data_IF_308228462966
#
_entry.id   IF_308228462966
#
_cell.length_a   1.000
_cell.length_b   1.000
_cell.length_c   1.000
_cell.angle_alpha   90.00
_cell.angle_beta   90.00
_cell.angle_gamma   90.00
#
_symmetry.space_group_name_H-M   'P 1'
#
loop_
_entity.id
_entity.type
_entity.pdbx_description
1 polymer ?
#
# COMPACT_ATOMS: atom_id res chain seq x y z
N UNK A 1 9.86 -1.88 -5.51
CA UNK A 1 9.50 -0.21 -5.07
C UNK A 1 10.40 -0.07 -4.15
N UNK A 2 11.06 -0.65 -3.18
CA UNK A 2 12.30 -0.30 -2.33
C UNK A 2 13.59 -0.12 -3.24
N UNK A 3 14.04 -0.39 -4.30
CA UNK A 3 14.82 -0.43 -5.66
C UNK A 3 14.76 0.48 -5.94
N UNK A 4 13.62 1.81 -6.21
CA UNK A 4 13.44 2.58 -6.57
C UNK A 4 13.98 3.62 -5.59
N UNK A 5 13.73 3.37 -4.57
CA UNK A 5 14.03 4.88 -3.37
C UNK A 5 15.08 4.96 -3.27
N UNK A 6 16.47 4.54 -3.67
CA UNK A 6 17.81 5.08 -3.55
C UNK A 6 17.83 6.30 -5.02
N UNK A 7 16.81 6.40 -5.87
CA UNK A 7 16.75 7.56 -7.46
C UNK A 7 15.80 8.35 -7.09
N UNK A 8 15.03 8.58 -6.29
CA UNK A 8 14.51 10.04 -5.69
C UNK A 8 15.28 10.74 -4.37
N UNK A 9 15.41 12.12 -5.86
CA UNK A 9 15.92 13.10 -5.14
C UNK A 9 15.14 13.96 -3.91
N UNK A 10 16.04 14.47 -2.59
CA UNK A 10 15.04 15.53 -1.85
C UNK A 10 14.21 15.08 -1.30
N UNK A 11 13.23 15.72 -0.81
CA UNK A 11 11.93 15.65 -0.16
C UNK A 11 10.68 14.89 -0.83
N UNK A 12 10.14 14.01 -0.50
CA UNK A 12 9.10 13.31 -1.67
C UNK A 12 7.91 14.35 -1.82
N UNK A 13 8.27 14.30 -3.35
CA UNK A 13 7.12 15.17 -4.33
C UNK A 13 6.98 14.60 -5.41
N UNK A 14 5.96 14.32 -5.75
CA UNK A 14 5.22 13.45 -7.11
C UNK A 14 6.59 13.86 -8.34
N UNK A 15 7.14 14.92 -8.35
CA UNK A 15 8.33 15.57 -9.50
C UNK A 15 9.39 14.60 -9.12
N UNK A 16 9.90 14.41 -7.83
CA UNK A 16 10.88 13.86 -7.08
C UNK A 16 10.81 12.24 -7.40
N UNK A 17 9.38 12.12 -7.19
CA UNK A 17 9.24 10.28 -7.31
C UNK A 17 9.38 9.86 -8.84
N UNK A 18 8.64 10.77 -9.48
CA UNK A 18 8.39 10.72 -11.04
C UNK A 18 9.99 10.55 -11.79
N UNK A 19 10.77 11.50 -11.81
CA UNK A 19 12.07 11.34 -12.24
C UNK A 19 12.95 10.10 -10.96
N UNK A 20 12.46 10.20 -10.22
CA UNK A 20 13.04 8.54 -9.71
C UNK A 20 12.78 7.35 -10.23
N UNK A 21 11.45 7.20 -10.97
CA UNK A 21 10.81 6.35 -11.66
C UNK A 21 11.89 5.85 -13.13
N UNK A 22 11.73 7.22 -13.74
CA UNK A 22 12.64 7.37 -14.43
C UNK A 22 13.85 6.73 -14.68
N UNK A 23 15.07 7.38 -13.48
CA UNK A 23 16.12 7.08 -13.37
C UNK A 23 16.39 5.01 -12.75
N UNK A 24 15.15 5.00 -12.54
CA UNK A 24 15.27 3.37 -11.61
C UNK A 24 15.45 2.69 -12.99
N UNK A 25 14.03 3.00 -13.77
CA UNK A 25 13.69 2.45 -15.07
C UNK A 25 15.28 1.96 -16.18
N UNK A 26 16.34 3.01 -16.07
CA UNK A 26 17.20 2.47 -16.71
C UNK A 26 18.29 1.59 -16.05
N UNK A 27 17.87 0.95 -14.73
CA UNK A 27 19.41 0.66 -13.92
C UNK A 27 18.66 -0.90 -14.55
N UNK A 28 19.78 -1.69 -15.21
CA UNK A 28 19.12 -2.94 -15.45
C UNK A 28 19.32 -3.60 -14.24
N UNK A 29 19.69 -3.44 -12.62
CA UNK A 29 19.66 -4.13 -11.53
C UNK A 29 18.52 -4.63 -10.98
N UNK A 30 17.47 -3.30 -11.35
CA UNK A 30 15.90 -3.42 -10.76
C UNK A 30 15.37 -4.26 -11.67
N UNK A 31 14.57 -5.18 -11.19
CA UNK A 31 13.90 -5.60 -11.60
C UNK A 31 12.32 -5.37 -11.73
N UNK A 32 11.51 -5.15 -12.95
CA UNK A 32 10.44 -4.84 -13.06
C UNK A 32 9.12 -5.91 -11.99
N UNK A 33 8.60 -4.67 -10.98
CA UNK A 33 7.19 -5.51 -10.61
C UNK A 33 6.10 -5.95 -11.44
N UNK A 34 6.04 -7.09 -11.36
CA UNK A 34 5.32 -7.87 -12.53
C UNK A 34 3.54 -7.32 -12.26
N UNK A 35 2.75 -7.00 -13.14
CA UNK A 35 1.00 -6.20 -13.42
C UNK A 35 0.46 -7.92 -12.46
N UNK A 36 -0.32 -7.26 -11.17
CA UNK A 36 -0.94 -8.19 -10.29
C UNK A 36 -1.97 -9.05 -11.29
N UNK A 37 -1.97 -10.04 -11.18
CA UNK A 37 -3.57 -11.28 -11.89
C UNK A 37 -4.58 -10.63 -11.38
N UNK A 38 -5.92 -10.92 -11.80
CA UNK A 38 -6.98 -10.33 -11.72
C UNK A 38 -7.39 -11.26 -10.35
N UNK A 39 -7.38 -12.44 -10.15
CA UNK A 39 -6.82 -13.50 -8.85
C UNK A 39 -6.41 -12.44 -7.58
N UNK A 40 -5.24 -12.29 -7.73
CA UNK A 40 -4.34 -11.99 -6.92
C UNK A 40 -4.86 -10.42 -6.38
N UNK A 41 -5.51 -9.38 -7.02
CA UNK A 41 -5.94 -8.18 -6.87
C UNK A 41 -7.19 -8.87 -6.13
N UNK A 42 -8.49 -9.51 -6.82
CA UNK A 42 -9.26 -10.35 -5.92
C UNK A 42 -9.16 -10.48 -4.26
N UNK A 43 -7.90 -11.43 -4.59
CA UNK A 43 -7.66 -11.71 -2.83
C UNK A 43 -7.29 -10.78 -1.96
N UNK A 44 -6.41 -9.37 -2.62
CA UNK A 44 -6.07 -8.39 -1.86
C UNK A 44 -6.94 -7.78 -1.06
N UNK A 45 -8.44 -7.69 -2.05
CA UNK A 45 -9.06 -6.97 -1.27
C UNK A 45 -10.47 -7.56 -1.12
N UNK A 46 -10.07 -8.93 -1.01
CA UNK A 46 -10.90 -9.76 0.35
C UNK A 46 -10.24 -9.19 1.33
N UNK A 47 -9.24 -9.53 1.78
CA UNK A 47 -8.36 -9.32 2.67
C UNK A 47 -8.41 -7.80 3.24
N UNK A 48 -8.62 -6.57 2.44
CA UNK A 48 -9.03 -5.30 3.14
C UNK A 48 -10.20 -5.51 3.27
N UNK A 49 -11.35 -5.68 3.10
CA UNK A 49 -12.58 -5.77 3.30
C UNK A 49 -12.68 -6.79 4.67
N UNK A 50 -12.21 -7.87 5.12
CA UNK A 50 -11.99 -8.29 6.39
C UNK A 50 -11.56 -7.81 7.25
N UNK A 51 -9.91 -7.12 6.72
CA UNK A 51 -9.40 -5.72 7.51
C UNK A 51 -10.03 -4.68 8.56
N UNK A 52 -11.15 -4.02 7.58
CA UNK A 52 -12.47 -2.95 8.06
C UNK A 52 -13.40 -3.72 8.95
N UNK A 53 -13.78 -5.01 8.35
CA UNK A 53 -15.02 -5.90 9.07
C UNK A 53 -14.29 -5.94 10.81
N UNK A 54 -13.39 -6.27 10.75
CA UNK A 54 -12.23 -6.64 12.44
C UNK A 54 -12.60 -4.98 12.64
N UNK A 55 -12.12 -4.09 12.18
CA UNK A 55 -12.13 -3.18 12.60
C UNK A 55 -13.54 -2.27 13.53
N UNK A 56 -14.23 -2.74 12.80
CA UNK A 56 -15.65 -2.21 12.88
C UNK A 56 -16.22 -2.64 13.99
N UNK A 57 -16.09 -4.69 13.77
CA UNK A 57 -16.34 -5.44 14.98
C UNK A 57 -15.38 -4.91 16.44
N UNK A 58 -14.45 -4.42 16.39
CA UNK A 58 -13.83 -3.74 17.95
C UNK A 58 -14.74 -2.58 18.45
N UNK A 59 -14.82 -1.62 17.00
CA UNK A 59 -15.52 -0.54 16.98
C UNK A 59 -16.54 -0.67 18.06
N UNK A 60 -17.40 -1.50 17.84
CA UNK A 60 -18.76 -1.86 18.04
C UNK A 60 -18.73 -1.98 19.54
N UNK A 61 -17.77 -3.56 19.81
CA UNK A 61 -17.78 -3.84 20.94
C UNK A 61 -17.05 -2.57 22.49
N UNK A 62 -16.18 -1.59 21.85
CA UNK A 62 -16.07 -0.61 22.55
C UNK A 62 -17.02 -0.09 22.64
N UNK A 63 -18.08 0.26 21.83
CA UNK A 63 -19.30 1.43 21.74
C UNK A 63 -20.09 0.98 23.29
N UNK A 64 -20.63 -0.41 22.84
CA UNK A 64 -21.55 -1.16 23.99
C UNK A 64 -20.65 -1.11 25.42
N UNK A 65 -19.52 -1.25 25.62
CA UNK A 65 -18.80 -1.33 27.06
C UNK A 65 -18.52 0.08 27.40
N UNK A 66 -18.91 1.62 26.59
CA UNK A 66 -18.58 2.43 27.00
C UNK A 66 -20.17 3.23 27.24
N UNK A 67 -21.09 2.55 27.35
CA UNK A 67 -22.57 2.88 27.53
C UNK A 67 -22.88 2.49 28.79
N UNK A 68 -23.37 3.60 30.03
CA UNK A 68 -23.69 3.25 31.25
C UNK A 68 -25.04 2.76 30.90
N UNK A 69 -25.06 1.08 31.42
CA UNK A 69 -25.74 0.11 31.48
C UNK A 69 -26.07 0.00 33.16
#
# INVERSE_FOLDING_TARGET
PRDVRPYVRGNKTDRADAAGLVEAARCPQISEVPVKTPRQQGLQALHRVREQLKAQRTATINLVRGLPL
#
